data_IF_194012364909
#
_entry.id   IF_194012364909
#
_cell.length_a   1.000
_cell.length_b   1.000
_cell.length_c   1.000
_cell.angle_alpha   90.00
_cell.angle_beta   90.00
_cell.angle_gamma   90.00
#
_symmetry.space_group_name_H-M   'P 1'
#
loop_
_entity.id
_entity.type
_entity.pdbx_description
1 polymer ?
#
# COMPACT_ATOMS: atom_id res chain seq x y z
N UNK A 1 -13.67 5.80 -9.07
CA UNK A 1 -12.44 5.69 -7.68
C UNK A 1 -11.96 6.68 -7.91
N UNK A 2 -11.81 7.83 -7.09
CA UNK A 2 -10.85 8.31 -6.84
C UNK A 2 -10.23 8.40 -5.44
N UNK A 3 -9.88 7.58 -5.09
CA UNK A 3 -9.55 7.25 -3.73
C UNK A 3 -8.57 6.58 -3.13
N UNK A 4 -7.73 5.84 -4.67
CA UNK A 4 -6.57 5.47 -4.65
C UNK A 4 -5.57 6.73 -3.77
N UNK A 5 -5.28 7.36 -4.43
CA UNK A 5 -4.34 8.86 -5.06
C UNK A 5 -4.89 9.90 -3.78
N UNK A 6 -5.79 9.88 -2.93
CA UNK A 6 -6.20 10.98 -1.85
C UNK A 6 -5.60 9.94 -1.03
N UNK A 7 -5.94 8.84 -0.83
CA UNK A 7 -5.28 8.23 0.60
C UNK A 7 -3.56 7.95 0.67
N UNK A 8 -2.99 7.97 -0.51
CA UNK A 8 -1.77 7.78 -0.86
C UNK A 8 -1.12 9.34 -0.53
N UNK A 9 -1.68 10.02 -1.33
CA UNK A 9 -1.23 11.58 -1.07
C UNK A 9 -1.48 12.10 0.50
N UNK A 10 -2.05 11.69 1.31
CA UNK A 10 -2.27 11.98 3.10
C UNK A 10 -0.95 11.26 3.64
N UNK A 11 -0.72 10.41 3.32
CA UNK A 11 -0.06 9.13 3.49
C UNK A 11 1.48 10.00 3.39
N UNK A 12 1.86 10.32 1.90
CA UNK A 12 2.95 11.04 2.15
C UNK A 12 3.29 12.27 2.70
N UNK A 13 1.83 12.98 2.63
CA UNK A 13 2.13 14.62 3.21
C UNK A 13 2.26 14.26 4.68
N UNK A 14 1.69 12.80 5.34
CA UNK A 14 1.85 12.80 6.62
C UNK A 14 3.29 12.07 7.12
N UNK A 15 3.50 11.48 6.66
CA UNK A 15 4.91 10.92 6.81
C UNK A 15 6.47 11.35 6.06
N UNK A 16 6.16 12.26 5.34
CA UNK A 16 7.47 12.38 3.76
C UNK A 16 8.49 13.27 5.07
N UNK A 17 8.48 14.25 5.80
CA UNK A 17 8.89 14.72 6.48
C UNK A 17 10.26 13.81 7.64
N UNK A 18 9.38 12.46 7.79
CA UNK A 18 10.40 11.66 8.50
C UNK A 18 11.52 11.34 7.91
N UNK A 19 11.39 11.11 6.51
CA UNK A 19 12.15 10.49 5.50
C UNK A 19 13.05 11.49 4.78
N UNK A 20 12.78 12.96 4.89
CA UNK A 20 13.63 13.71 4.45
C UNK A 20 14.88 14.07 4.81
N UNK A 21 15.02 13.46 5.69
CA UNK A 21 16.27 13.56 6.53
C UNK A 21 17.17 12.20 6.62
N UNK A 22 16.31 11.38 5.65
CA UNK A 22 17.33 9.92 5.90
C UNK A 22 17.62 9.75 4.15
N UNK A 23 19.23 9.57 4.00
CA UNK A 23 19.39 9.35 2.33
C UNK A 23 18.50 7.71 2.22
N UNK A 24 17.33 7.60 2.80
CA UNK A 24 16.85 6.73 2.14
C UNK A 24 15.17 6.92 1.78
N UNK A 25 14.87 7.89 1.32
CA UNK A 25 13.50 9.12 0.86
C UNK A 25 13.71 7.58 -0.27
N UNK A 26 14.33 7.38 -1.44
CA UNK A 26 14.67 6.41 -2.12
C UNK A 26 13.39 5.10 -1.75
N UNK A 27 13.32 4.28 -1.00
CA UNK A 27 12.86 3.57 -0.30
C UNK A 27 11.60 3.40 -0.12
N UNK A 28 11.17 5.07 0.44
CA UNK A 28 9.94 5.27 1.12
C UNK A 28 9.14 5.46 -0.32
N UNK A 29 9.18 6.15 -1.31
CA UNK A 29 8.82 6.29 -2.59
C UNK A 29 8.55 5.05 -2.87
N UNK A 30 9.61 4.10 -2.86
CA UNK A 30 9.22 2.81 -3.65
C UNK A 30 8.50 1.76 -3.17
N UNK A 31 8.18 2.29 -1.82
CA UNK A 31 6.95 1.36 -0.95
C UNK A 31 5.69 2.01 -1.36
N UNK A 32 5.83 3.85 -1.34
CA UNK A 32 4.22 4.10 -1.84
C UNK A 32 3.67 3.51 -3.20
N UNK A 33 4.82 3.70 -4.38
CA UNK A 33 4.65 2.84 -5.84
C UNK A 33 4.19 1.53 -5.66
N UNK A 34 5.03 0.74 -4.66
CA UNK A 34 4.31 -0.70 -5.14
C UNK A 34 3.09 -1.02 -4.13
N UNK A 35 2.72 0.05 -3.20
CA UNK A 35 1.34 0.23 -3.05
C UNK A 35 0.08 0.71 -3.91
N UNK A 36 0.49 2.12 -4.63
CA UNK A 36 -0.04 2.39 -5.74
C UNK A 36 -0.81 1.20 -6.78
N UNK A 37 0.88 0.79 -7.48
CA UNK A 37 0.24 -0.49 -8.11
C UNK A 37 -0.44 -1.42 -7.66
N UNK A 38 -0.67 -1.86 -6.63
CA UNK A 38 -1.64 -2.96 -6.29
C UNK A 38 -3.05 -2.46 -5.92
N UNK A 39 -2.92 -0.84 -6.06
CA UNK A 39 -4.91 -0.59 -5.83
C UNK A 39 -4.94 -0.19 -6.98
N UNK A 40 -4.17 0.02 -7.99
CA UNK A 40 -4.19 -0.09 -9.33
C UNK A 40 -4.63 -1.38 -10.11
N UNK A 41 -4.07 -2.12 -9.61
CA UNK A 41 -4.16 -3.38 -9.91
C UNK A 41 -5.48 -4.33 -9.92
N UNK A 42 -5.73 -3.82 -8.72
CA UNK A 42 -7.04 -4.13 -7.89
C UNK A 42 -8.43 -4.08 -9.00
N UNK A 43 -8.56 -2.62 -9.46
CA UNK A 43 -9.46 -2.69 -10.63
C UNK A 43 -9.35 -2.48 -11.88
N UNK A 44 -8.12 -2.88 -12.50
CA UNK A 44 -7.62 -3.46 -13.57
C UNK A 44 -8.36 -4.93 -14.44
N UNK A 45 -8.37 -4.90 -15.31
CA UNK A 45 -9.12 -6.08 -16.41
C UNK A 45 -8.08 -7.32 -16.10
N UNK A 46 -7.26 -7.19 -14.98
CA UNK A 46 -6.21 -8.93 -14.60
C UNK A 46 -6.59 -9.44 -14.58
N UNK A 47 -6.30 -10.83 -14.06
CA UNK A 47 -6.43 -12.19 -14.14
C UNK A 47 -6.72 -12.34 -11.96
N UNK A 48 -7.80 -12.48 -11.59
CA UNK A 48 -8.01 -13.00 -9.98
C UNK A 48 -7.00 -12.87 -9.56
N UNK A 49 -5.91 -13.81 -9.97
CA UNK A 49 -5.09 -14.54 -9.09
C UNK A 49 -3.83 -13.87 -9.26
N UNK A 50 -3.52 -12.62 -10.32
CA UNK A 50 -2.63 -11.76 -10.66
C UNK A 50 -2.56 -10.74 -9.54
N UNK A 51 -4.23 -10.24 -9.29
CA UNK A 51 -4.95 -9.16 -8.63
C UNK A 51 -4.30 -9.27 -7.25
N UNK A 52 -4.67 -10.44 -6.75
CA UNK A 52 -4.43 -11.53 -5.22
C UNK A 52 -2.92 -11.49 -5.05
N UNK A 53 -1.93 -11.96 -6.26
CA UNK A 53 -0.67 -11.67 -5.43
C UNK A 53 -0.19 -10.26 -5.41
N UNK A 54 -0.52 -9.34 -6.48
CA UNK A 54 0.14 -8.22 -6.25
C UNK A 54 0.09 -7.48 -4.79
N UNK A 55 -1.22 -7.61 -4.42
CA UNK A 55 -1.73 -7.02 -3.17
C UNK A 55 -0.80 -8.04 -2.21
N UNK A 56 -0.48 -9.38 -2.00
CA UNK A 56 0.08 -10.37 -0.46
C UNK A 56 1.28 -9.79 -1.51
N UNK A 57 2.22 -9.13 -2.02
CA UNK A 57 3.49 -8.67 -2.37
C UNK A 57 4.05 -7.61 -2.07
N UNK A 58 2.55 -6.65 -2.13
CA UNK A 58 3.09 -4.85 -1.53
C UNK A 58 2.87 -5.29 0.37
N UNK A 59 1.79 -6.41 0.42
CA UNK A 59 1.81 -6.52 2.17
C UNK A 59 3.39 -6.86 2.55
N UNK A 60 4.28 -7.70 1.96
CA UNK A 60 5.28 -8.22 2.43
C UNK A 60 6.42 -7.19 2.18
N UNK A 61 6.24 -6.32 1.17
CA UNK A 61 6.67 -4.98 0.99
C UNK A 61 6.94 -4.12 1.79
N UNK A 62 5.81 -3.63 2.93
CA UNK A 62 5.07 -2.80 3.72
C UNK A 62 6.02 -3.23 4.81
N UNK A 63 5.55 -4.51 5.47
CA UNK A 63 6.32 -5.26 6.51
C UNK A 63 7.63 -5.18 7.18
N UNK A 64 8.30 -5.73 5.44
CA UNK A 64 9.64 -5.64 5.15
C UNK A 64 10.59 -4.21 5.42
N UNK A 65 9.56 -2.98 5.21
CA UNK A 65 9.93 -1.60 4.86
C UNK A 65 9.93 -1.42 6.84
N UNK A 66 8.83 -1.20 7.07
CA UNK A 66 8.79 -1.49 8.84
C UNK A 66 10.12 -2.46 9.69
N UNK A 67 10.01 -3.30 9.20
CA UNK A 67 10.86 -3.99 9.94
C UNK A 67 12.54 -2.93 9.77
N UNK A 68 13.14 -2.47 8.48
CA UNK A 68 13.86 -1.97 8.17
C UNK A 68 14.00 -0.80 9.09
N UNK A 69 12.94 0.21 9.27
CA UNK A 69 13.06 1.38 9.25
C UNK A 69 12.80 1.49 11.41
N UNK A 70 12.28 0.30 11.57
CA UNK A 70 11.96 0.47 13.40
C UNK A 70 12.99 0.99 14.12
N UNK A 71 14.23 0.83 13.80
CA UNK A 71 15.54 0.98 14.25
C UNK A 71 16.25 2.86 13.78
N UNK A 72 15.67 3.16 13.41
CA UNK A 72 16.18 4.34 12.50
C UNK A 72 15.21 5.86 12.62
N UNK A 73 13.58 5.34 12.78
CA UNK A 73 12.26 5.81 12.99
C UNK A 73 11.95 6.03 14.38
N UNK A 74 11.44 6.75 15.11
CA UNK A 74 10.24 6.33 15.79
C UNK A 74 9.32 5.17 15.90
N UNK A 75 9.08 4.18 16.81
CA UNK A 75 8.31 3.29 16.54
C UNK A 75 7.27 3.54 16.05
N UNK A 76 6.48 4.17 16.70
CA UNK A 76 5.03 4.90 16.31
C UNK A 76 5.04 5.57 14.96
N UNK A 77 5.60 6.51 14.31
CA UNK A 77 5.79 6.82 13.09
C UNK A 77 5.90 5.51 12.24
N UNK A 78 6.50 4.42 12.28
CA UNK A 78 6.82 3.17 11.80
C UNK A 78 5.75 2.40 11.55
N UNK A 79 5.46 1.75 12.60
CA UNK A 79 3.47 0.96 12.97
C UNK A 79 2.86 2.03 12.45
N UNK A 80 2.29 3.11 12.48
CA UNK A 80 1.65 4.10 12.33
C UNK A 80 1.49 4.33 10.67
N UNK A 81 2.52 3.81 9.74
CA UNK A 81 3.07 3.83 8.17
C UNK A 81 2.43 2.82 7.85
N UNK A 82 2.69 1.82 8.60
CA UNK A 82 2.91 0.43 8.37
C UNK A 82 1.00 0.15 8.38
N UNK A 83 0.45 0.44 9.43
CA UNK A 83 -1.05 -0.08 9.59
C UNK A 83 -1.71 0.93 8.36
N UNK A 84 -1.41 2.21 8.35
CA UNK A 84 -2.03 3.20 7.46
C UNK A 84 -2.04 2.03 5.56
N UNK A 85 -0.64 1.71 5.44
CA UNK A 85 -0.39 1.56 4.09
C UNK A 85 -0.87 -0.03 3.80
N UNK A 86 -1.19 -0.68 4.79
CA UNK A 86 -1.94 -2.32 5.10
C UNK A 86 -3.25 -1.83 5.24
N UNK A 87 -4.29 -0.65 5.78
CA UNK A 87 -5.44 -0.17 5.42
C UNK A 87 -5.76 -0.26 4.19
N UNK A 88 -5.24 0.31 3.09
CA UNK A 88 -5.40 0.48 1.79
C UNK A 88 -4.99 -0.62 1.06
N UNK A 89 -4.12 -1.42 1.51
CA UNK A 89 -4.28 -2.64 0.96
C UNK A 89 -5.26 -3.33 0.89
N UNK A 90 -6.09 -3.77 2.09
CA UNK A 90 -7.19 -3.94 2.68
C UNK A 90 -8.24 -3.36 2.30
N UNK A 91 -8.25 -2.57 2.29
CA UNK A 91 -9.28 -1.77 1.19
C UNK A 91 -9.52 -2.21 -0.84
N UNK A 92 -8.46 -2.73 -0.79
CA UNK A 92 -7.68 -3.34 -2.77
C UNK A 92 -8.52 -4.21 -2.35
N UNK A 93 -7.94 -5.45 -1.67
CA UNK A 93 -8.57 -6.49 -1.43
C UNK A 93 -10.06 -6.47 -1.52
N UNK A 94 -10.46 -5.96 -0.60
CA UNK A 94 -11.92 -5.84 -0.50
C UNK A 94 -13.00 -5.51 -2.00
N UNK A 95 -12.09 -4.58 -2.43
CA UNK A 95 -12.87 -3.92 -4.01
C UNK A 95 -12.43 -5.55 -4.63
N UNK A 96 -11.41 -5.95 -4.92
CA UNK A 96 -11.52 -7.33 -5.73
C UNK A 96 -12.39 -8.22 -5.15
N UNK A 97 -12.67 -8.75 -4.15
CA UNK A 97 -13.97 -9.75 -3.58
C UNK A 97 -14.68 -8.93 -4.22
N UNK A 98 -15.61 -7.48 -3.54
CA UNK A 98 -16.60 -7.22 -4.65
C UNK A 98 -17.00 -7.25 -5.59
N UNK A 99 -16.14 -6.84 -6.72
CA UNK A 99 -15.96 -7.34 -8.40
C UNK A 99 -16.15 -8.68 -8.72
N UNK A 100 -15.01 -9.37 -8.38
CA UNK A 100 -15.39 -10.35 -8.61
C UNK A 100 -17.09 -11.47 -8.27
N UNK A 101 -17.58 -10.82 -6.69
CA UNK A 101 -18.83 -11.70 -6.51
C UNK A 101 -19.55 -11.11 -7.65
N UNK A 102 -19.82 -10.04 -7.62
CA UNK A 102 -20.88 -9.32 -8.81
C UNK A 102 -20.90 -9.73 -10.30
N UNK A 103 -19.54 -9.84 -10.59
CA UNK A 103 -19.29 -10.64 -12.19
C UNK A 103 -20.04 -12.51 -12.14
N UNK A 104 -19.59 -12.80 -10.75
CA UNK A 104 -20.31 -14.90 -10.77
C UNK A 104 -21.78 -14.84 -10.96
N UNK A 105 -22.38 -13.56 -10.27
CA UNK A 105 -23.85 -13.43 -9.60
C UNK A 105 -24.98 -13.01 -10.91
N UNK A 106 -24.14 -12.44 -12.16
CA UNK A 106 -25.10 -12.46 -13.16
C UNK A 106 -25.05 -13.63 -14.23
#
# INVERSE_FOLDING_TARGET
>A
MKTSKTSLEYITNRYSGFFDTLAERADYQKVLEVVENAVNTAVSEKPLIIKLMTISDAEKTVNSFADVYKKLLPPTVVVNLAADLNWILEQARTTIIILWTEANNK
#
